data_IF_348589900065
#
_entry.id   IF_348589900065
#
_cell.length_a   1.000
_cell.length_b   1.000
_cell.length_c   1.000
_cell.angle_alpha   90.00
_cell.angle_beta   90.00
_cell.angle_gamma   90.00
#
_symmetry.space_group_name_H-M   'P 1'
#
loop_
_entity.id
_entity.type
_entity.pdbx_description
1 polymer ?
#
# COMPACT_ATOMS: atom_id res chain seq x y z
N UNK A 1 51.90 -15.59 9.00
CA UNK A 1 50.93 -14.61 8.31
C UNK A 1 50.22 -15.27 7.70
N UNK A 2 50.72 -16.48 6.67
CA UNK A 2 49.84 -16.51 5.48
C UNK A 2 48.91 -17.98 6.46
N UNK A 3 49.16 -18.70 7.25
CA UNK A 3 48.58 -19.62 7.95
C UNK A 3 47.46 -19.22 8.70
N UNK A 4 48.12 -17.85 9.20
CA UNK A 4 46.57 -17.28 10.22
C UNK A 4 45.64 -16.65 9.09
N UNK A 5 46.20 -16.36 7.76
CA UNK A 5 45.20 -15.43 6.59
C UNK A 5 43.99 -17.06 6.35
N UNK A 6 44.89 -18.19 5.91
CA UNK A 6 43.99 -19.43 5.70
C UNK A 6 43.51 -19.55 7.01
N UNK A 7 43.60 -19.86 8.25
CA UNK A 7 42.83 -20.43 9.11
C UNK A 7 41.32 -19.18 9.31
N UNK A 8 41.89 -18.21 9.04
CA UNK A 8 40.58 -17.15 9.38
C UNK A 8 39.74 -17.80 7.59
N UNK A 9 40.21 -17.59 6.74
CA UNK A 9 39.26 -17.46 5.37
C UNK A 9 38.67 -19.31 5.84
N UNK A 10 38.79 -20.38 6.21
CA UNK A 10 38.68 -21.62 6.44
C UNK A 10 37.48 -21.22 7.47
N UNK A 11 37.68 -20.49 8.65
CA UNK A 11 36.60 -20.08 9.53
C UNK A 11 35.40 -19.19 8.53
N UNK A 12 35.49 -18.43 7.79
CA UNK A 12 34.21 -17.41 7.24
C UNK A 12 33.82 -18.68 6.48
N UNK A 13 34.47 -19.67 5.95
CA UNK A 13 33.78 -20.82 4.72
C UNK A 13 32.87 -21.53 5.66
N UNK A 14 33.16 -21.78 6.98
CA UNK A 14 32.33 -22.84 7.84
C UNK A 14 31.37 -21.98 8.54
N UNK A 15 31.79 -20.80 8.93
CA UNK A 15 30.57 -20.12 9.24
C UNK A 15 29.67 -20.01 8.19
N UNK A 16 29.63 -19.48 6.91
CA UNK A 16 29.06 -19.45 5.99
C UNK A 16 28.02 -20.58 5.31
N UNK A 17 28.96 -21.63 5.19
CA UNK A 17 28.10 -23.24 5.39
C UNK A 17 27.34 -23.66 6.26
N UNK A 18 27.56 -23.46 7.63
CA UNK A 18 27.01 -23.81 8.51
C UNK A 18 26.07 -22.69 9.29
N UNK A 19 25.94 -21.34 8.92
CA UNK A 19 25.08 -20.70 9.79
C UNK A 19 24.30 -19.76 8.77
N UNK A 20 22.81 -20.31 9.24
CA UNK A 20 21.67 -20.09 8.44
C UNK A 20 21.59 -18.63 8.18
N UNK A 21 21.36 -17.81 9.19
CA UNK A 21 21.37 -16.22 9.13
C UNK A 21 22.67 -15.62 8.18
N UNK A 22 24.01 -16.28 8.12
CA UNK A 22 24.82 -15.59 7.28
C UNK A 22 24.41 -16.08 5.59
N UNK A 23 23.83 -17.14 5.14
CA UNK A 23 23.40 -18.06 4.08
C UNK A 23 22.48 -16.77 3.29
N UNK A 24 21.86 -16.16 3.81
CA UNK A 24 20.72 -14.87 3.92
C UNK A 24 21.19 -13.56 3.28
N UNK A 25 22.56 -13.50 3.98
CA UNK A 25 22.86 -11.91 3.62
C UNK A 25 23.46 -12.22 2.38
N UNK A 26 23.28 -10.70 2.06
CA UNK A 26 24.17 -10.47 0.47
C UNK A 26 24.95 -10.44 0.28
N UNK A 27 25.77 -11.06 -1.02
CA UNK A 27 26.48 -11.59 -1.42
C UNK A 27 27.72 -9.92 -0.91
N UNK A 28 27.77 -8.88 -1.28
CA UNK A 28 28.32 -7.82 -0.63
C UNK A 28 29.10 -7.98 0.86
N UNK A 29 28.37 -8.27 1.78
CA UNK A 29 28.55 -8.34 3.26
C UNK A 29 29.27 -10.22 3.24
N UNK A 30 28.87 -11.06 2.66
CA UNK A 30 29.62 -12.34 2.93
C UNK A 30 30.40 -11.94 2.48
N UNK A 31 30.82 -11.60 1.11
CA UNK A 31 32.48 -11.88 0.85
C UNK A 31 33.10 -10.47 1.45
N UNK A 32 32.46 -9.28 1.50
CA UNK A 32 33.37 -8.18 2.10
C UNK A 32 33.72 -8.49 3.23
N UNK A 33 33.29 -9.20 4.15
CA UNK A 33 33.43 -9.45 5.62
C UNK A 33 34.36 -10.25 5.36
N UNK A 34 34.45 -11.55 4.73
CA UNK A 34 35.46 -12.53 4.36
C UNK A 34 36.84 -12.07 3.75
N UNK A 35 36.93 -11.11 3.02
CA UNK A 35 37.83 -10.20 2.52
C UNK A 35 38.54 -9.35 3.40
N UNK A 36 37.54 -8.77 4.31
CA UNK A 36 38.25 -7.35 5.45
C UNK A 36 39.30 -8.94 6.42
N UNK A 37 38.37 -9.33 7.20
CA UNK A 37 38.98 -10.86 8.00
C UNK A 37 40.29 -11.18 7.45
N UNK A 38 40.40 -11.87 6.17
CA UNK A 38 41.36 -12.62 5.90
C UNK A 38 42.42 -11.43 5.51
N UNK A 39 42.07 -10.24 5.13
CA UNK A 39 43.26 -9.11 4.83
C UNK A 39 43.54 -8.91 6.30
N UNK A 40 42.88 -8.81 7.40
CA UNK A 40 43.35 -7.89 8.86
C UNK A 40 44.07 -9.31 9.56
N UNK A 41 44.65 -10.11 9.51
CA UNK A 41 44.71 -11.41 9.76
C UNK A 41 46.17 -11.52 8.73
N UNK A 42 46.50 -11.42 7.75
CA UNK A 42 47.49 -11.35 6.46
C UNK A 42 48.11 -10.56 7.05
N UNK A 43 47.57 -8.87 7.34
CA UNK A 43 48.35 -7.75 7.53
C UNK A 43 48.65 -7.71 9.10
N UNK A 44 48.22 -8.03 9.69
CA UNK A 44 48.54 -8.12 11.43
C UNK A 44 49.34 -9.54 11.65
N UNK A 45 49.24 -10.27 10.81
CA UNK A 45 49.88 -11.57 10.75
C UNK A 45 51.79 -11.02 10.26
N UNK A 46 52.20 -10.04 9.70
CA UNK A 46 53.18 -9.71 9.64
C UNK A 46 53.85 -8.81 10.40
N UNK A 47 53.26 -8.15 11.69
CA UNK A 47 53.63 -6.97 12.42
C UNK A 47 53.27 -7.69 13.84
N UNK A 48 53.14 -8.95 14.06
CA UNK A 48 52.80 -9.31 15.53
C UNK A 48 54.15 -10.82 15.22
N UNK A 49 53.90 -10.97 17.03
CA UNK A 49 54.63 -12.26 17.68
C UNK A 49 54.85 -13.42 17.03
N UNK A 50 55.61 -14.63 16.29
CA UNK A 50 54.97 -15.70 15.87
C UNK A 50 54.27 -16.46 16.74
N UNK A 51 54.26 -16.33 17.90
CA UNK A 51 53.23 -16.70 19.04
C UNK A 51 52.02 -16.52 19.12
N UNK A 52 51.86 -14.66 18.84
CA UNK A 52 50.35 -14.61 18.78
C UNK A 52 49.57 -14.86 17.49
N UNK A 53 50.60 -15.07 15.93
CA UNK A 53 49.87 -15.54 14.85
C UNK A 53 49.51 -17.16 14.90
N UNK A 54 50.18 -17.81 16.02
CA UNK A 54 50.04 -19.30 16.39
C UNK A 54 48.71 -19.12 17.00
N UNK A 55 48.93 -18.61 18.11
CA UNK A 55 47.17 -17.72 18.73
C UNK A 55 46.03 -18.04 18.24
N UNK A 56 46.38 -16.89 17.10
CA UNK A 56 45.03 -16.73 16.50
C UNK A 56 44.61 -18.11 15.28
N UNK A 57 45.88 -18.37 14.82
CA UNK A 57 45.36 -19.81 14.17
C UNK A 57 44.82 -20.90 14.82
N UNK A 58 45.50 -21.18 16.20
CA UNK A 58 44.78 -22.37 16.87
C UNK A 58 43.24 -21.73 17.25
N UNK A 59 43.00 -20.55 17.72
CA UNK A 59 41.69 -20.04 18.02
C UNK A 59 40.45 -20.34 17.15
N UNK A 60 41.01 -19.91 15.41
CA UNK A 60 40.27 -20.25 14.34
C UNK A 60 39.59 -21.38 14.15
N UNK A 61 40.98 -22.23 14.45
CA UNK A 61 40.43 -23.91 13.98
C UNK A 61 39.60 -24.05 15.17
N UNK A 62 39.57 -23.93 17.08
CA UNK A 62 39.06 -24.22 17.71
C UNK A 62 37.35 -23.49 17.59
N UNK A 63 37.42 -22.59 16.85
CA UNK A 63 36.03 -21.90 16.84
C UNK A 63 35.82 -22.90 15.72
N UNK A 64 36.30 -23.04 14.29
CA UNK A 64 35.64 -24.30 13.45
C UNK A 64 35.10 -25.47 14.36
N UNK A 65 35.63 -26.16 14.89
CA UNK A 65 35.33 -27.20 16.03
C UNK A 65 34.23 -27.16 16.82
N UNK A 66 34.39 -25.91 17.11
CA UNK A 66 33.19 -25.38 17.93
C UNK A 66 32.01 -25.35 17.12
N UNK A 67 31.96 -24.70 16.06
CA UNK A 67 30.68 -24.53 15.12
C UNK A 67 30.15 -25.45 15.24
N UNK A 68 30.96 -26.49 14.69
CA UNK A 68 30.30 -28.39 14.14
C UNK A 68 30.06 -28.93 15.31
N UNK A 69 30.76 -28.71 16.53
CA UNK A 69 30.03 -29.18 17.31
C UNK A 69 28.87 -28.59 17.96
N UNK A 70 28.55 -27.21 17.83
CA UNK A 70 27.52 -26.94 18.72
C UNK A 70 26.31 -26.98 17.62
N UNK A 71 26.61 -26.84 16.04
CA UNK A 71 25.69 -27.34 15.50
C UNK A 71 25.18 -28.95 15.22
N UNK A 72 25.72 -29.78 15.84
CA UNK A 72 25.31 -31.26 15.85
C UNK A 72 24.43 -31.38 17.09
N UNK A 73 24.64 -30.44 18.45
CA UNK A 73 24.47 -30.59 19.61
C UNK A 73 22.93 -29.90 19.73
N UNK A 74 22.84 -28.85 19.02
CA UNK A 74 21.83 -27.66 18.86
C UNK A 74 21.42 -27.74 17.26
N UNK A 75 20.59 -28.90 16.97
CA UNK A 75 20.53 -28.68 15.26
C UNK A 75 19.66 -27.67 15.29
N UNK A 76 20.22 -26.90 14.32
CA UNK A 76 19.68 -25.17 14.31
C UNK A 76 18.46 -25.68 13.11
N UNK A 77 18.24 -26.71 12.48
CA UNK A 77 16.67 -27.19 11.56
C UNK A 77 15.70 -27.49 12.78
N UNK A 78 15.67 -27.33 14.04
CA UNK A 78 14.41 -27.53 14.43
C UNK A 78 13.89 -26.47 15.45
N UNK A 79 14.75 -25.21 15.03
CA UNK A 79 14.59 -23.96 15.77
C UNK A 79 14.07 -22.96 15.01
N UNK A 80 14.19 -23.31 13.27
CA UNK A 80 14.31 -22.40 12.39
C UNK A 80 13.08 -23.05 11.11
N UNK A 81 11.89 -22.26 11.17
CA UNK A 81 11.17 -22.52 10.02
C UNK A 81 11.63 -22.14 8.74
N UNK A 82 11.88 -23.53 8.07
CA UNK A 82 12.30 -22.99 7.10
C UNK A 82 11.04 -23.06 5.45
N UNK A 83 9.72 -23.76 5.96
CA UNK A 83 8.56 -23.02 5.40
C UNK A 83 8.21 -21.68 5.55
N UNK A 84 7.99 -21.06 6.69
CA UNK A 84 8.18 -19.58 6.89
C UNK A 84 8.99 -18.69 5.70
N UNK A 85 10.55 -19.36 6.00
CA UNK A 85 11.45 -18.53 5.34
C UNK A 85 11.27 -18.69 3.87
N UNK A 86 10.94 -19.68 3.54
CA UNK A 86 10.82 -20.21 2.00
C UNK A 86 10.02 -19.70 1.17
N UNK A 87 8.78 -19.42 2.32
CA UNK A 87 7.82 -18.25 1.67
C UNK A 87 8.18 -17.22 1.96
N UNK A 88 8.41 -16.66 2.66
CA UNK A 88 8.41 -14.92 3.02
C UNK A 88 9.79 -14.62 1.61
N UNK A 89 10.77 -15.55 1.16
CA UNK A 89 11.51 -15.43 0.34
C UNK A 89 11.01 -15.65 -1.03
N UNK A 90 9.85 -16.39 -1.26
CA UNK A 90 9.42 -16.33 -2.47
C UNK A 90 8.06 -15.22 -2.88
N UNK A 91 7.74 -14.30 -1.33
CA UNK A 91 7.09 -13.64 -1.21
C UNK A 91 8.01 -11.81 -1.06
N UNK A 92 9.39 -12.03 -0.98
CA UNK A 92 10.52 -11.21 -1.47
C UNK A 92 10.57 -11.30 -2.87
N UNK A 93 10.66 -12.10 -3.34
CA UNK A 93 10.93 -12.76 -4.77
C UNK A 93 9.62 -11.71 -5.87
N UNK A 94 8.32 -11.75 -5.20
CA UNK A 94 6.77 -11.43 -6.04
C UNK A 94 7.32 -10.14 -5.98
N UNK A 95 7.67 -9.40 -4.73
CA UNK A 95 7.96 -7.67 -4.48
C UNK A 95 8.79 -7.30 -5.36
N UNK A 96 9.85 -7.99 -5.66
CA UNK A 96 11.15 -7.56 -6.56
C UNK A 96 10.48 -7.34 -8.00
N UNK A 97 9.65 -8.53 -8.37
CA UNK A 97 9.25 -8.69 -9.75
C UNK A 97 8.59 -7.62 -10.03
N UNK A 98 7.26 -7.22 -9.02
CA UNK A 98 6.35 -6.27 -8.84
C UNK A 98 6.90 -5.54 -9.65
N UNK A 99 8.21 -5.10 -8.15
CA UNK A 99 8.95 -3.55 -8.65
C UNK A 99 10.01 -3.28 -9.98
N UNK A 100 9.87 -4.38 -10.59
CA UNK A 100 10.86 -4.50 -12.08
C UNK A 100 9.81 -3.99 -13.29
N UNK A 101 8.77 -4.34 -13.11
CA UNK A 101 7.72 -4.32 -13.76
C UNK A 101 7.10 -2.68 -14.26
N UNK A 102 6.93 -1.78 -12.89
CA UNK A 102 6.98 -0.75 -13.43
C UNK A 102 8.30 0.35 -13.99
N UNK A 103 8.45 0.20 -15.27
CA UNK A 103 9.32 0.72 -15.69
C UNK A 103 10.82 1.73 -15.23
N UNK A 104 11.76 1.71 -15.98
CA UNK A 104 12.85 2.41 -14.51
C UNK A 104 12.72 4.06 -14.51
N UNK A 105 12.90 3.65 -13.36
CA UNK A 105 13.05 4.79 -11.93
C UNK A 105 13.78 5.79 -12.49
N UNK A 106 13.18 6.68 -12.20
CA UNK A 106 13.29 8.32 -12.50
C UNK A 106 14.78 8.27 -11.51
N UNK A 107 16.00 9.05 -12.23
CA UNK A 107 17.27 9.41 -11.16
C UNK A 107 16.49 10.10 -9.93
N UNK A 108 15.72 11.26 -10.45
CA UNK A 108 15.58 11.91 -9.52
C UNK A 108 14.81 11.41 -8.62
N UNK A 109 13.81 10.98 -8.68
CA UNK A 109 12.57 9.93 -7.95
C UNK A 109 13.52 9.48 -6.68
N UNK A 110 14.45 8.62 -7.49
CA UNK A 110 15.49 7.50 -6.38
C UNK A 110 16.26 8.80 -5.28
N UNK A 111 16.46 9.63 -5.82
CA UNK A 111 17.30 10.88 -5.17
C UNK A 111 16.48 11.68 -3.83
N UNK A 112 15.30 11.71 -4.35
CA UNK A 112 14.27 12.54 -4.04
C UNK A 112 13.56 11.52 -2.39
N UNK A 113 12.76 10.24 -2.67
CA UNK A 113 12.91 9.39 -2.05
C UNK A 113 14.08 8.99 -0.68
N UNK A 114 15.54 9.20 -1.66
CA UNK A 114 16.41 9.18 0.07
C UNK A 114 16.33 10.32 1.07
N UNK A 115 15.97 11.87 -0.49
CA UNK A 115 16.31 12.50 1.06
C UNK A 115 14.85 12.94 1.83
N UNK A 116 13.60 11.89 1.38
CA UNK A 116 12.48 12.25 1.76
C UNK A 116 12.52 11.39 3.31
N UNK A 117 13.22 9.80 2.68
CA UNK A 117 13.12 9.19 3.91
C UNK A 117 14.07 9.58 5.14
N UNK A 118 15.44 9.97 4.74
CA UNK A 118 16.30 10.36 5.27
C UNK A 118 15.25 11.65 6.56
N UNK A 119 14.67 12.60 5.49
CA UNK A 119 13.52 13.63 6.64
C UNK A 119 12.86 13.29 7.15
N UNK A 120 11.91 12.17 7.26
CA UNK A 120 11.14 11.79 7.83
C UNK A 120 11.64 11.18 9.07
N UNK A 121 12.58 10.28 8.94
CA UNK A 121 13.49 9.69 10.20
C UNK A 121 14.41 10.78 10.83
N UNK A 122 14.12 11.91 10.50
CA UNK A 122 14.91 12.89 11.25
C UNK A 122 14.22 13.82 12.17
N UNK A 123 12.56 13.65 12.05
CA UNK A 123 11.73 14.27 12.89
C UNK A 123 11.31 13.29 14.09
N UNK A 124 11.98 13.46 15.24
CA UNK A 124 11.55 13.16 16.51
C UNK A 124 10.00 13.50 16.86
N UNK A 125 9.41 12.59 17.78
CA UNK A 125 7.68 12.65 18.30
C UNK A 125 6.51 12.64 16.82
N UNK A 126 6.92 12.31 15.81
CA UNK A 126 5.71 12.45 15.07
C UNK A 126 4.41 11.99 15.77
N UNK A 127 3.48 12.71 15.87
CA UNK A 127 1.81 12.78 16.35
C UNK A 127 1.18 11.75 15.50
N UNK A 128 0.97 12.34 14.42
CA UNK A 128 0.03 11.80 12.98
C UNK A 128 0.82 11.72 12.19
N UNK A 129 0.66 10.17 10.88
CA UNK A 129 1.11 10.71 10.37
C UNK A 129 0.06 9.42 9.15
N UNK A 130 -0.02 10.21 7.71
CA UNK A 130 -0.79 9.68 6.54
C UNK A 130 -0.33 9.06 5.60
N UNK A 131 -0.51 7.37 5.61
CA UNK A 131 -0.31 7.21 4.53
C UNK A 131 -0.99 6.88 3.28
N UNK A 132 -0.81 7.33 1.90
CA UNK A 132 -1.65 7.09 0.71
C UNK A 132 -0.69 6.50 -0.21
N UNK A 133 -1.64 5.84 -1.07
CA UNK A 133 -0.91 4.61 -2.02
C UNK A 133 -0.86 5.65 -3.35
N UNK A 134 -1.33 6.80 -3.17
CA UNK A 134 -1.04 7.64 -3.67
C UNK A 134 -2.07 8.89 -4.45
N UNK A 135 -2.16 9.45 -5.43
CA UNK A 135 -2.56 10.73 -5.76
C UNK A 135 -4.16 10.57 -5.32
N UNK A 136 -4.83 9.56 -6.05
CA UNK A 136 -6.23 9.05 -5.61
C UNK A 136 -7.04 9.44 -4.52
N UNK A 137 -5.93 8.85 -4.08
CA UNK A 137 -6.44 8.09 -1.84
C UNK A 137 -6.36 9.28 -1.55
N UNK A 138 -5.61 10.68 -1.53
CA UNK A 138 -6.17 12.28 -1.00
C UNK A 138 -7.74 12.39 -0.88
N UNK A 139 -8.44 12.36 -1.62
CA UNK A 139 -10.09 12.83 -1.59
C UNK A 139 -10.55 11.79 -0.40
N UNK A 140 -10.10 10.87 0.02
CA UNK A 140 -10.61 9.84 1.27
C UNK A 140 -10.16 10.90 2.49
N UNK A 141 -9.34 11.50 2.66
CA UNK A 141 -8.50 11.80 3.83
C UNK A 141 -8.94 13.02 3.38
N UNK A 142 -9.15 13.72 2.84
CA UNK A 142 -9.70 15.56 2.71
C UNK A 142 -10.00 16.07 4.10
N UNK A 143 -11.32 15.62 4.02
CA UNK A 143 -12.01 16.14 5.10
C UNK A 143 -11.65 15.90 6.55
N UNK A 144 -10.94 14.97 6.98
CA UNK A 144 -9.87 14.47 7.96
C UNK A 144 -9.30 15.81 8.24
N UNK A 145 -8.19 15.87 7.16
CA UNK A 145 -7.00 16.87 7.38
C UNK A 145 -7.55 17.99 7.24
N UNK A 146 -8.88 18.42 6.55
CA UNK A 146 -9.31 19.67 6.69
C UNK A 146 -9.83 20.46 8.03
N UNK A 147 -10.49 18.82 8.92
CA UNK A 147 -10.96 19.24 10.09
C UNK A 147 -10.10 19.57 11.04
N UNK A 148 -8.99 18.43 10.56
CA UNK A 148 -7.68 18.61 11.86
C UNK A 148 -6.71 19.92 11.95
N UNK A 149 -6.59 20.39 10.67
CA UNK A 149 -6.17 21.60 10.30
C UNK A 149 -6.35 22.61 11.10
N UNK A 150 -7.79 22.67 11.05
CA UNK A 150 -9.11 24.11 11.23
C UNK A 150 -8.99 24.17 12.75
N UNK A 151 -9.04 22.67 13.39
CA UNK A 151 -9.45 22.75 14.80
C UNK A 151 -7.90 22.49 15.58
N UNK A 152 -6.80 22.35 15.19
CA UNK A 152 -5.79 21.68 15.79
C UNK A 152 -4.58 22.26 15.46
N UNK A 153 -3.61 22.14 16.18
CA UNK A 153 -2.29 23.19 15.50
C UNK A 153 -1.18 21.52 15.44
N UNK A 154 -1.87 20.49 15.04
CA UNK A 154 -1.09 19.31 14.94
C UNK A 154 -0.18 19.58 13.53
N UNK A 155 0.85 18.86 13.33
CA UNK A 155 1.54 18.89 12.07
C UNK A 155 1.23 17.33 11.09
N UNK A 156 0.62 17.09 10.52
CA UNK A 156 0.25 15.87 9.38
C UNK A 156 1.58 15.80 8.86
N UNK A 157 2.29 14.33 9.28
CA UNK A 157 3.33 14.14 8.17
C UNK A 157 2.49 13.25 7.37
N UNK A 158 2.50 13.02 5.96
CA UNK A 158 2.23 12.79 4.83
C UNK A 158 3.16 11.85 3.87
N UNK A 159 2.74 10.35 4.29
CA UNK A 159 3.85 9.76 2.97
C UNK A 159 3.26 9.10 2.07
N UNK A 160 3.46 9.06 0.62
CA UNK A 160 3.19 8.89 -0.30
C UNK A 160 3.67 7.79 -1.05
N UNK A 161 3.15 7.23 -1.84
CA UNK A 161 4.57 6.05 -2.82
C UNK A 161 3.96 6.55 -4.24
N UNK A 162 3.01 7.98 -4.56
CA UNK A 162 3.17 8.37 -5.62
C UNK A 162 4.28 9.82 -5.77
N UNK A 163 5.25 10.09 -6.86
CA UNK A 163 6.25 10.93 -6.42
C UNK A 163 5.21 12.15 -7.02
N UNK A 164 4.15 12.28 -8.05
CA UNK A 164 3.43 13.52 -8.49
C UNK A 164 2.15 13.17 -7.87
N UNK A 165 2.29 12.83 -6.42
CA UNK A 165 1.03 13.08 -5.50
C UNK A 165 0.70 14.73 -5.53
N UNK A 166 -0.93 14.76 -5.54
CA UNK A 166 -0.93 16.69 -5.08
C UNK A 166 -0.49 17.14 -3.84
N UNK A 167 -0.23 15.69 -2.92
CA UNK A 167 0.16 16.75 -1.51
C UNK A 167 1.23 17.65 -1.29
N UNK A 168 2.12 17.12 -2.43
CA UNK A 168 2.86 18.59 -2.31
C UNK A 168 3.06 19.54 -2.96
N UNK A 169 1.82 20.00 -3.99
CA UNK A 169 1.26 21.11 -4.14
C UNK A 169 0.37 22.21 -2.91
N UNK A 170 -0.35 20.91 -2.24
CA UNK A 170 -1.22 21.23 -1.21
C UNK A 170 0.30 21.88 -0.35
N UNK A 171 0.71 20.91 0.47
CA UNK A 171 2.17 21.48 1.45
C UNK A 171 2.42 22.65 0.91
N UNK A 172 2.76 23.04 -0.08
CA UNK A 172 3.06 24.91 -0.56
C UNK A 172 2.10 25.50 0.27
N UNK A 173 1.14 25.40 0.43
CA UNK A 173 0.07 26.36 0.90
C UNK A 173 -0.29 26.37 2.50
N UNK A 174 0.08 24.81 2.93
CA UNK A 174 -0.58 24.27 3.91
C UNK A 174 0.61 24.12 4.86
N UNK A 175 1.47 24.75 5.39
CA UNK A 175 2.87 24.64 6.28
C UNK A 175 2.53 23.46 7.51
N UNK A 176 2.07 23.14 7.82
CA UNK A 176 1.23 22.20 8.51
C UNK A 176 1.37 20.84 8.41
N UNK A 177 1.03 20.45 6.75
CA UNK A 177 1.57 19.26 6.07
C UNK A 177 2.78 19.29 5.92
N UNK A 178 3.64 18.18 6.56
CA UNK A 178 5.04 17.57 5.68
C UNK A 178 4.77 16.28 4.90
N UNK A 179 4.63 16.93 3.68
CA UNK A 179 4.43 15.34 2.73
C UNK A 179 6.21 14.78 2.29
N UNK A 180 6.02 13.57 2.44
CA UNK A 180 7.54 12.98 1.89
C UNK A 180 7.13 11.49 0.47
N UNK A 181 7.80 11.55 -0.20
CA UNK A 181 7.68 10.78 -1.12
C UNK A 181 8.17 9.41 -0.64
N UNK A 182 7.76 8.33 -0.53
CA UNK A 182 8.51 6.99 -0.23
C UNK A 182 7.81 5.45 -1.30
N UNK A 183 8.78 5.36 -2.18
CA UNK A 183 8.17 3.99 -2.92
C UNK A 183 7.92 2.78 -2.47
N UNK A 184 7.32 1.80 -2.74
CA UNK A 184 6.54 0.77 -2.47
C UNK A 184 7.94 -0.04 -1.98
N UNK A 185 8.95 -0.45 -2.21
CA UNK A 185 10.16 -1.19 -1.67
C UNK A 185 10.80 -0.26 -0.25
N UNK A 186 10.50 0.67 0.00
CA UNK A 186 11.66 1.49 1.51
C UNK A 186 10.07 1.98 2.14
N UNK A 187 9.11 1.36 1.39
CA UNK A 187 7.88 1.43 2.43
C UNK A 187 7.73 0.31 2.85
N UNK A 188 7.94 -0.35 3.38
CA UNK A 188 7.99 -1.61 4.04
C UNK A 188 8.94 -1.40 5.18
N UNK A 189 10.10 -0.94 4.70
CA UNK A 189 11.50 -0.73 6.13
C UNK A 189 10.68 0.63 6.72
N UNK A 190 9.78 1.56 6.06
CA UNK A 190 9.36 2.75 6.90
C UNK A 190 8.32 2.36 7.97
N UNK A 191 7.31 1.92 7.28
CA UNK A 191 6.43 0.73 8.40
C UNK A 191 6.89 -0.10 9.64
N UNK A 192 7.98 -1.02 9.08
CA UNK A 192 8.55 -1.66 10.50
C UNK A 192 9.26 -0.73 11.44
N UNK A 193 9.77 0.57 11.11
CA UNK A 193 10.55 1.49 11.42
C UNK A 193 9.74 2.93 11.95
N UNK A 194 8.76 2.81 11.87
CA UNK A 194 7.43 3.59 11.97
C UNK A 194 7.93 4.53 13.77
N UNK A 195 7.56 5.60 13.71
CA UNK A 195 7.42 6.56 15.06
C UNK A 195 6.96 7.07 14.94
N UNK A 196 5.62 7.07 15.60
CA UNK A 196 4.35 7.78 15.32
C UNK A 196 3.88 7.46 16.17
N UNK A 197 1.80 8.64 17.20
CA UNK A 197 1.31 8.17 17.96
C UNK A 197 0.02 7.21 16.99
N UNK A 198 -0.44 7.99 16.11
CA UNK A 198 -1.46 7.78 15.28
C UNK A 198 -0.87 7.64 13.80
N UNK A 199 -1.43 6.59 12.85
CA UNK A 199 -0.85 6.04 11.61
C UNK A 199 -2.54 5.93 10.89
N UNK A 200 -2.64 6.78 10.50
CA UNK A 200 -3.94 6.62 9.22
C UNK A 200 -3.80 5.91 7.79
N UNK A 201 -4.82 5.32 7.41
CA UNK A 201 -4.46 4.91 6.11
C UNK A 201 -5.67 4.04 5.85
N UNK A 202 -5.50 3.56 4.18
CA UNK A 202 -6.87 3.42 2.98
C UNK A 202 -6.44 2.07 2.79
N UNK A 203 -5.53 1.05 3.36
CA UNK A 203 -4.57 0.46 2.87
C UNK A 203 -5.70 -1.17 3.63
N UNK A 204 -6.20 -2.08 3.23
CA UNK A 204 -6.38 -3.18 4.09
C UNK A 204 -5.16 -3.93 4.33
N UNK A 205 -5.29 -5.17 4.98
CA UNK A 205 -4.14 -6.57 5.09
C UNK A 205 -3.00 -6.16 5.95
N UNK A 206 -2.67 -4.86 6.73
CA UNK A 206 -1.93 -5.04 7.30
C UNK A 206 -1.29 -6.04 8.17
N UNK A 207 -0.47 -6.71 8.81
CA UNK A 207 0.15 -7.80 8.76
C UNK A 207 -0.13 -8.83 8.28
N UNK A 208 -0.73 -9.07 7.73
CA UNK A 208 -1.42 -10.16 6.59
C UNK A 208 -0.20 -10.42 5.11
N UNK A 209 0.36 -9.05 5.12
CA UNK A 209 1.10 -9.14 3.70
C UNK A 209 2.33 -8.41 4.18
N UNK A 210 3.52 -7.76 2.90
CA UNK A 210 4.37 -7.20 2.97
C UNK A 210 4.37 -5.90 4.12
N UNK A 211 3.37 -5.34 4.59
CA UNK A 211 2.99 -4.07 5.16
C UNK A 211 3.09 -4.67 6.90
N UNK A 212 4.04 -4.44 7.71
CA UNK A 212 3.71 -4.90 8.88
C UNK A 212 3.84 -3.41 9.89
N UNK A 213 3.15 -3.89 10.85
CA UNK A 213 3.17 -2.53 12.11
C UNK A 213 4.34 -2.46 12.51
N UNK A 214 4.97 -1.50 13.09
CA UNK A 214 6.03 -0.58 13.98
C UNK A 214 6.77 -1.98 14.48
N UNK A 215 8.12 -2.17 14.19
CA UNK A 215 8.65 -3.43 15.41
C UNK A 215 9.04 -2.06 16.61
N UNK A 216 9.42 -1.10 16.49
CA UNK A 216 9.75 -0.44 17.41
C UNK A 216 9.08 -0.18 18.44
N UNK A 217 7.61 0.31 17.89
CA UNK A 217 6.24 0.99 19.11
C UNK A 217 5.86 0.48 18.57
N UNK A 218 5.31 -0.06 19.96
CA UNK A 218 3.67 -1.11 19.75
C UNK A 218 2.08 -0.59 20.43
N UNK A 219 2.56 0.78 20.60
CA UNK A 219 2.01 1.66 21.15
C UNK A 219 0.85 2.44 19.92
N UNK A 220 1.49 2.26 18.60
CA UNK A 220 1.01 3.41 17.49
C UNK A 220 -0.75 2.77 17.06
N UNK A 221 -1.95 3.36 17.58
CA UNK A 221 -2.85 3.55 16.78
C UNK A 221 -2.74 3.76 15.78
N UNK A 222 -3.18 2.23 15.01
CA UNK A 222 -3.33 2.38 13.64
C UNK A 222 -5.13 2.52 12.71
N UNK A 223 -5.32 3.66 12.39
CA UNK A 223 -6.54 4.01 12.04
C UNK A 223 -6.92 3.60 10.50
N UNK A 224 -8.06 2.60 10.41
CA UNK A 224 -8.40 2.48 9.23
C UNK A 224 -9.32 3.42 8.49
N UNK A 225 -9.44 4.12 7.50
CA UNK A 225 -10.28 5.08 6.72
C UNK A 225 -10.53 4.34 4.99
N UNK A 226 -12.08 3.61 5.49
CA UNK A 226 -12.83 3.02 4.12
C UNK A 226 -12.67 3.73 3.38
N UNK A 227 -12.47 3.16 1.96
CA UNK A 227 -12.92 4.17 0.93
C UNK A 227 -13.82 4.01 -0.24
N UNK A 228 -14.64 3.41 0.53
CA UNK A 228 -16.04 2.89 0.03
C UNK A 228 -17.25 2.84 0.94
N UNK A 229 -18.26 3.14 0.42
CA UNK A 229 -19.31 3.16 1.18
C UNK A 229 -20.13 1.77 1.25
N UNK A 230 -19.25 0.55 0.92
CA UNK A 230 -20.02 -0.84 0.53
C UNK A 230 -19.76 -1.59 2.09
N UNK A 231 -20.56 -2.33 2.20
CA UNK A 231 -20.12 -3.73 3.07
C UNK A 231 -18.90 -4.23 2.96
N UNK A 232 -18.10 -3.94 4.21
CA UNK A 232 -16.61 -4.31 4.18
C UNK A 232 -16.22 -6.26 4.25
N UNK A 233 -17.58 -6.85 4.87
CA UNK A 233 -17.27 -8.18 4.64
C UNK A 233 -17.78 -8.74 3.53
N UNK A 234 -18.46 -8.29 2.61
CA UNK A 234 -18.55 -8.53 1.06
C UNK A 234 -17.59 -8.14 0.26
N UNK A 235 -16.81 -7.07 0.77
CA UNK A 235 -15.68 -6.18 -0.41
C UNK A 235 -14.62 -6.96 -0.03
N UNK A 236 -14.09 -6.85 1.20
CA UNK A 236 -12.84 -7.36 1.94
C UNK A 236 -12.61 -8.79 2.08
N UNK A 237 -11.44 -9.03 2.24
CA UNK A 237 -10.94 -10.60 2.76
C UNK A 237 -11.17 -10.44 4.54
N UNK A 238 -11.59 -12.00 4.50
CA UNK A 238 -11.84 -12.45 5.93
C UNK A 238 -10.27 -11.87 6.67
N UNK A 239 -9.96 -11.31 7.96
CA UNK A 239 -9.10 -10.96 8.62
C UNK A 239 -7.94 -9.48 8.03
N UNK A 240 -8.72 -9.19 6.68
CA UNK A 240 -8.21 -7.94 6.90
C UNK A 240 -8.18 -6.66 7.48
N UNK A 241 -9.16 -6.51 8.19
CA UNK A 241 -9.61 -5.36 9.59
C UNK A 241 -8.51 -5.82 10.92
N UNK A 242 -8.29 -7.12 10.78
CA UNK A 242 -7.88 -7.57 12.67
C UNK A 242 -6.99 -6.90 13.14
N UNK A 243 -5.76 -6.22 12.35
CA UNK A 243 -4.47 -5.38 13.36
C UNK A 243 -5.01 -4.37 13.08
N UNK A 244 -5.94 -3.16 13.06
CA UNK A 244 -6.27 -2.18 12.92
C UNK A 244 -6.76 -2.09 14.28
N UNK A 245 -6.70 -0.60 14.87
CA UNK A 245 -6.79 -0.36 16.52
C UNK A 245 -8.09 0.23 16.43
N UNK A 246 -8.76 0.92 15.43
CA UNK A 246 -9.45 1.74 15.09
C UNK A 246 -9.80 2.18 13.48
N UNK A 247 -11.34 2.10 13.09
CA UNK A 247 -11.65 1.96 12.35
C UNK A 247 -13.07 3.65 11.99
N UNK A 248 -12.49 4.45 11.16
CA UNK A 248 -13.49 5.28 10.86
C UNK A 248 -14.86 5.18 9.72
N UNK A 249 -15.38 4.91 10.58
CA UNK A 249 -16.95 3.71 9.85
C UNK A 249 -17.63 5.01 8.93
N UNK A 250 -17.51 4.39 7.79
CA UNK A 250 -18.93 5.30 6.69
C UNK A 250 -20.18 5.56 7.32
N UNK A 251 -20.34 4.46 7.97
CA UNK A 251 -21.57 4.54 9.17
C UNK A 251 -22.11 3.63 9.57
N UNK A 252 -23.58 3.16 10.60
CA UNK A 252 -23.92 2.65 11.48
C UNK A 252 -23.74 0.92 10.81
N UNK A 253 -24.01 0.93 9.65
CA UNK A 253 -24.26 -0.61 8.77
C UNK A 253 -22.60 -1.16 9.01
N UNK A 254 -21.10 -0.62 8.75
CA UNK A 254 -19.98 -0.52 8.93
C UNK A 254 -19.70 -0.79 10.29
N UNK A 255 -20.11 -0.37 11.15
CA UNK A 255 -20.00 -0.81 12.35
C UNK A 255 -20.39 -1.82 12.89
N UNK A 256 -21.63 -2.31 12.73
CA UNK A 256 -22.31 -3.15 13.49
C UNK A 256 -21.83 -4.65 12.54
N UNK A 257 -21.36 -4.65 11.21
CA UNK A 257 -20.28 -5.80 10.84
C UNK A 257 -19.05 -6.01 11.39
N UNK A 258 -18.50 -5.05 11.67
CA UNK A 258 -17.31 -5.01 11.93
C UNK A 258 -17.60 -5.33 14.04
N UNK A 259 -18.16 -4.90 14.63
CA UNK A 259 -18.71 -5.40 15.88
C UNK A 259 -18.87 -6.59 15.81
N UNK A 260 -19.61 -7.71 14.96
CA UNK A 260 -20.00 -9.04 14.71
C UNK A 260 -19.35 -9.75 14.48
N UNK A 261 -18.31 -9.15 13.38
CA UNK A 261 -17.16 -10.04 12.46
C UNK A 261 -16.09 -10.48 14.19
N UNK A 262 -16.16 -9.31 15.11
CA UNK A 262 -14.96 -9.45 16.39
C UNK A 262 -15.62 -9.94 17.00
N UNK A 263 -17.39 -10.43 17.34
CA UNK A 263 -17.87 -11.45 18.16
C UNK A 263 -17.98 -12.66 17.48
N UNK A 264 -17.91 -12.50 16.48
CA UNK A 264 -17.84 -14.38 15.62
C UNK A 264 -16.51 -14.88 15.52
N UNK A 265 -15.44 -14.08 15.35
CA UNK A 265 -14.16 -14.65 15.41
C UNK A 265 -12.92 -14.24 17.13
N UNK A 266 -13.69 -13.91 17.58
CA UNK A 266 -13.44 -13.75 18.80
C UNK A 266 -11.82 -12.50 18.81
N UNK A 267 -12.52 -11.61 17.99
CA UNK A 267 -11.54 -10.99 18.15
C UNK A 267 -11.24 -9.49 18.92
N UNK A 268 -9.72 -8.93 19.45
CA UNK A 268 -9.72 -7.69 20.45
C UNK A 268 -10.70 -6.49 19.71
N UNK A 269 -11.63 -6.39 20.79
CA UNK A 269 -12.10 -4.85 19.91
C UNK A 269 -11.47 -3.80 19.58
N UNK A 270 -11.75 -3.03 18.78
CA UNK A 270 -11.52 -1.91 17.94
C UNK A 270 -12.35 -0.81 18.39
N UNK A 271 -11.82 0.64 18.22
CA UNK A 271 -12.29 1.81 18.62
C UNK A 271 -13.22 1.99 17.06
N UNK A 272 -14.36 2.10 17.12
CA UNK A 272 -15.41 2.69 15.78
C UNK A 272 -16.14 3.88 16.20
N UNK A 273 -15.88 4.73 15.57
CA UNK A 273 -15.92 5.93 14.88
C UNK A 273 -17.27 6.23 14.09
N UNK A 274 -18.39 6.74 14.11
CA UNK A 274 -19.00 6.67 12.79
C UNK A 274 -18.65 8.32 12.32
N UNK A 275 -17.75 8.56 11.37
CA UNK A 275 -17.21 9.50 10.76
C UNK A 275 -17.86 9.70 9.48
N UNK A 276 -18.64 9.09 8.81
CA UNK A 276 -19.22 9.46 7.27
C UNK A 276 -18.25 9.49 6.37
N UNK A 277 -18.65 9.86 5.55
CA UNK A 277 -18.03 9.49 4.32
C UNK A 277 -17.73 10.68 3.19
N UNK A 278 -16.70 11.72 3.52
CA UNK A 278 -15.88 12.92 3.29
C UNK A 278 -16.32 13.08 2.07
N UNK A 279 -16.29 12.15 1.08
CA UNK A 279 -15.89 12.43 -0.23
C UNK A 279 -17.70 12.36 -0.75
N UNK A 280 -18.47 11.98 0.06
CA UNK A 280 -19.63 12.29 -0.69
C UNK A 280 -20.63 13.78 -0.07
N UNK A 281 -19.79 13.85 0.87
CA UNK A 281 -20.53 15.10 1.59
C UNK A 281 -19.97 16.70 0.37
N UNK A 282 -18.41 16.66 0.52
CA UNK A 282 -17.68 17.23 -0.93
C UNK A 282 -18.83 17.04 -2.19
N UNK A 283 -19.14 15.85 -2.88
CA UNK A 283 -19.55 15.85 -3.74
C UNK A 283 -20.93 16.41 -3.77
N UNK A 284 -21.92 16.27 -2.87
CA UNK A 284 -23.33 16.98 -2.29
C UNK A 284 -23.09 18.20 -2.72
N UNK A 285 -22.28 19.04 -1.87
CA UNK A 285 -21.56 20.60 -1.95
C UNK A 285 -21.40 20.73 -3.50
N UNK A 286 -20.66 20.54 -3.83
CA UNK A 286 -20.04 20.55 -5.76
C UNK A 286 -21.39 20.80 -6.96
N UNK A 287 -22.22 19.01 -6.35
CA UNK A 287 -23.70 19.00 -6.96
C UNK A 287 -24.57 20.57 -6.78
N UNK A 288 -25.04 21.07 -5.69
CA UNK A 288 -25.83 22.20 -5.31
C UNK A 288 -25.03 23.44 -5.68
N UNK A 289 -24.27 23.22 -5.81
CA UNK A 289 -23.38 24.62 -7.18
C UNK A 289 -23.54 24.32 -8.22
N UNK A 290 -23.80 23.05 -8.93
CA UNK A 290 -23.58 22.84 -10.38
C UNK A 290 -25.49 23.74 -11.00
N UNK A 291 -25.07 24.70 -11.82
CA UNK A 291 -26.61 24.95 -13.04
C UNK A 291 -27.16 23.73 -13.42
N UNK A 292 -28.42 23.97 -12.77
CA UNK A 292 -29.46 22.49 -13.17
C UNK A 292 -29.71 22.95 -14.64
N UNK A 293 -29.41 21.92 -15.66
CA UNK A 293 -29.63 22.05 -17.14
C UNK A 293 -30.87 20.66 -17.05
N UNK A 294 -31.32 21.35 -17.86
CA UNK A 294 -32.60 20.27 -18.43
C UNK A 294 -31.94 19.23 -20.22
N UNK A 295 -31.65 18.49 -19.92
CA UNK A 295 -31.86 17.29 -21.12
C UNK A 295 -32.66 17.28 -21.93
N UNK A 296 -32.83 17.32 -23.13
CA UNK A 296 -33.56 17.29 -24.39
C UNK A 296 -33.70 15.51 -24.71
N UNK A 297 -32.61 15.04 -23.92
CA UNK A 297 -32.29 13.82 -24.38
C UNK A 297 -31.76 12.90 -23.49
N UNK A 298 -32.61 11.82 -22.93
CA UNK A 298 -32.38 10.97 -22.15
C UNK A 298 -30.83 10.25 -22.00
N UNK A 299 -29.71 10.50 -20.84
CA UNK A 299 -28.69 9.73 -21.22
C UNK A 299 -28.55 8.60 -20.59
N UNK A 300 -27.71 7.68 -20.42
CA UNK A 300 -27.69 6.62 -19.95
C UNK A 300 -26.07 6.44 -19.70
N UNK A 301 -25.92 5.72 -18.08
CA UNK A 301 -24.58 5.46 -17.66
C UNK A 301 -24.50 3.90 -17.59
N UNK A 302 -23.44 3.53 -18.24
CA UNK A 302 -23.12 2.09 -17.96
C UNK A 302 -21.51 2.51 -17.68
N UNK A 303 -21.29 1.77 -15.78
CA UNK A 303 -20.35 2.49 -14.90
C UNK A 303 -20.08 0.63 -14.83
N UNK A 304 -20.05 -0.49 -15.36
CA UNK A 304 -19.64 -1.66 -14.14
C UNK A 304 -18.08 -2.11 -13.62
N UNK A 305 -18.19 -2.87 -12.86
CA UNK A 305 -17.31 -3.59 -11.98
C UNK A 305 -16.38 -4.00 -12.99
N UNK A 306 -15.42 -4.31 -12.02
CA UNK A 306 -14.11 -5.24 -12.98
C UNK A 306 -14.08 -6.35 -12.70
N UNK A 307 -14.94 -6.93 -11.75
CA UNK A 307 -14.83 -8.07 -10.88
C UNK A 307 -15.33 -9.64 -12.45
N UNK A 308 -15.11 -10.48 -12.06
CA UNK A 308 -15.48 -11.69 -12.91
C UNK A 308 -16.70 -11.50 -13.50
N UNK A 309 -17.43 -11.66 -13.87
CA UNK A 309 -18.76 -11.91 -14.59
C UNK A 309 -19.44 -10.78 -14.82
N UNK A 310 -18.59 -9.74 -15.00
CA UNK A 310 -19.28 -8.48 -14.37
C UNK A 310 -20.24 -8.15 -15.97
N UNK A 311 -20.98 -7.06 -16.49
CA UNK A 311 -21.73 -6.30 -16.95
C UNK A 311 -20.63 -6.32 -18.83
N UNK A 312 -19.38 -5.88 -18.47
CA UNK A 312 -18.52 -6.18 -19.97
C UNK A 312 -18.56 -7.26 -20.54
N UNK A 313 -18.26 -7.92 -19.43
CA UNK A 313 -18.00 -9.93 -20.13
C UNK A 313 -19.25 -10.64 -20.46
N UNK A 314 -20.35 -10.16 -19.86
CA UNK A 314 -21.71 -10.97 -20.09
C UNK A 314 -22.55 -10.52 -20.69
N UNK A 315 -23.41 -9.35 -20.88
CA UNK A 315 -24.51 -8.89 -21.65
C UNK A 315 -24.29 -7.40 -22.21
N UNK A 316 -22.94 -6.82 -21.99
CA UNK A 316 -22.77 -5.20 -22.55
C UNK A 316 -23.26 -4.92 -24.07
N UNK A 317 -22.76 -5.88 -24.93
CA UNK A 317 -23.32 -6.05 -25.64
C UNK A 317 -24.65 -6.21 -26.45
N UNK A 318 -25.68 -6.98 -25.47
CA UNK A 318 -26.82 -6.91 -25.94
C UNK A 318 -27.84 -5.59 -25.10
N UNK A 319 -26.86 -5.13 -24.32
CA UNK A 319 -27.48 -4.05 -23.62
C UNK A 319 -27.73 -3.10 -24.50
N UNK A 320 -26.42 -2.33 -25.50
CA UNK A 320 -25.87 -1.66 -26.72
C UNK A 320 -26.72 -1.81 -27.85
N UNK A 321 -27.05 -3.15 -28.31
CA UNK A 321 -27.43 -3.46 -29.16
C UNK A 321 -29.08 -3.16 -28.87
N UNK A 322 -30.01 -3.24 -27.87
CA UNK A 322 -31.33 -3.06 -27.57
C UNK A 322 -31.54 -1.85 -27.62
N UNK A 323 -30.15 -0.67 -26.90
CA UNK A 323 -30.87 0.92 -26.81
C UNK A 323 -30.38 1.36 -27.63
N UNK A 324 -29.67 0.88 -28.97
CA UNK A 324 -29.35 1.31 -29.89
C UNK A 324 -30.92 1.67 -31.35
N UNK A 325 -31.15 3.37 -31.38
CA UNK A 325 -31.97 3.65 -31.83
C UNK A 325 -33.37 4.17 -31.40
N UNK A 326 -33.12 4.10 -29.97
CA UNK A 326 -34.37 4.68 -29.20
C UNK A 326 -33.89 6.10 -29.07
N UNK A 327 -32.53 6.88 -29.08
CA UNK A 327 -32.32 8.36 -29.25
C UNK A 327 -32.10 8.40 -27.67
N UNK A 328 -31.64 8.21 -27.29
CA UNK A 328 -30.91 7.89 -25.70
C UNK A 328 -29.14 8.07 -26.14
N UNK A 329 -28.50 9.03 -24.86
CA UNK A 329 -27.25 9.22 -25.38
C UNK A 329 -26.86 8.01 -24.15
N UNK A 330 -25.97 7.52 -24.72
CA UNK A 330 -25.14 6.31 -23.98
C UNK A 330 -23.74 7.11 -23.44
N UNK A 331 -23.53 6.29 -22.74
CA UNK A 331 -22.08 6.23 -22.14
C UNK A 331 -21.47 5.01 -21.80
N UNK A 332 -20.41 4.57 -21.50
CA UNK A 332 -20.19 3.42 -21.20
C UNK A 332 -18.53 3.96 -20.54
N UNK A 333 -18.50 3.62 -18.94
CA UNK A 333 -17.11 4.26 -18.36
C UNK A 333 -16.84 2.20 -17.44
N UNK A 334 -16.43 1.69 -18.25
CA UNK A 334 -15.61 0.56 -17.93
C UNK A 334 -14.99 1.12 -16.79
N UNK A 335 -14.57 0.16 -15.79
CA UNK A 335 -13.82 0.19 -14.54
C UNK A 335 -12.19 0.16 -15.04
N UNK A 336 -11.35 1.44 -14.28
CA UNK A 336 -9.86 1.76 -15.13
C UNK A 336 -9.18 0.12 -14.74
N UNK A 337 -9.36 -0.87 -13.94
CA UNK A 337 -8.93 -2.09 -14.14
C UNK A 337 -9.19 -3.13 -15.57
N UNK A 338 -10.45 -2.86 -15.88
CA UNK A 338 -10.61 -3.52 -16.85
C UNK A 338 -10.21 -3.26 -18.14
N UNK A 339 -9.77 -2.26 -18.59
CA UNK A 339 -9.35 -1.35 -19.43
C UNK A 339 -7.66 -1.47 -19.40
N UNK A 340 -7.08 -1.73 -18.45
CA UNK A 340 -5.71 -1.89 -17.78
C UNK A 340 -5.47 -3.47 -18.04
N UNK A 341 -6.41 -4.46 -17.97
CA UNK A 341 -6.21 -6.09 -18.20
C UNK A 341 -6.98 -6.47 -19.71
N UNK A 342 -8.25 -6.09 -19.72
CA UNK A 342 -8.49 -6.05 -21.53
C UNK A 342 -8.25 -5.02 -22.47
N UNK A 343 -6.92 -4.15 -22.89
CA UNK A 343 -7.55 -3.22 -23.47
C UNK A 343 -7.61 -3.64 -24.91
N UNK A 344 -7.35 -4.94 -25.50
CA UNK A 344 -8.32 -5.09 -27.06
C UNK A 344 -9.50 -5.17 -26.91
N UNK A 345 -10.45 -5.73 -25.92
CA UNK A 345 -12.11 -5.68 -26.32
C UNK A 345 -12.36 -4.55 -25.77
N UNK A 346 -11.45 -3.57 -25.11
CA UNK A 346 -12.22 -2.19 -25.00
C UNK A 346 -12.03 -1.62 -25.93
N UNK A 347 -11.15 -1.51 -27.14
CA UNK A 347 -10.87 -0.88 -28.66
C UNK A 347 -11.74 -1.29 -29.28
N UNK A 348 -11.92 -2.70 -29.28
CA UNK A 348 -13.12 -3.46 -29.98
C UNK A 348 -14.41 -3.00 -30.09
N UNK A 349 -14.92 -3.18 -28.20
CA UNK A 349 -15.93 -1.96 -28.17
C UNK A 349 -16.13 -1.15 -28.59
N UNK A 350 -14.97 0.02 -28.69
CA UNK A 350 -15.02 1.21 -29.10
C UNK A 350 -15.25 1.27 -30.93
N UNK A 351 -14.97 0.27 -31.82
CA UNK A 351 -14.89 0.67 -32.78
C UNK A 351 -15.99 -0.18 -33.54
N UNK A 352 -16.70 -1.27 -32.27
CA UNK A 352 -17.91 -1.68 -32.92
C UNK A 352 -19.32 -0.04 -32.53
N UNK A 353 -18.98 0.39 -31.90
CA UNK A 353 -20.21 1.16 -31.04
C UNK A 353 -19.54 3.01 -31.51
N UNK A 354 -18.69 2.79 -32.12
CA UNK A 354 -18.39 4.73 -32.24
C UNK A 354 -19.33 5.24 -32.62
N UNK A 355 -20.44 5.34 -33.76
CA UNK A 355 -21.39 5.72 -33.80
C UNK A 355 -22.89 6.20 -33.18
N UNK A 356 -22.55 5.24 -31.99
CA UNK A 356 -23.52 5.55 -31.03
C UNK A 356 -23.17 5.58 -29.64
N UNK A 357 -21.66 5.34 -28.97
CA UNK A 357 -21.01 5.60 -28.10
C UNK A 357 -20.71 7.64 -28.11
N UNK A 358 -21.07 8.30 -27.45
CA UNK A 358 -20.32 9.62 -27.36
C UNK A 358 -18.91 9.51 -27.33
N UNK A 359 -18.30 10.69 -27.98
CA UNK A 359 -16.83 10.70 -28.57
C UNK A 359 -16.24 11.34 -27.26
N UNK A 360 -15.26 10.43 -27.09
CA UNK A 360 -14.36 10.56 -25.79
C UNK A 360 -13.68 11.79 -25.81
N UNK A 361 -13.09 12.03 -26.85
CA UNK A 361 -12.39 13.23 -26.91
C UNK A 361 -12.66 14.27 -26.11
N UNK A 362 -13.59 14.98 -26.07
CA UNK A 362 -14.30 15.92 -25.26
C UNK A 362 -14.25 15.65 -23.56
N UNK A 363 -14.25 14.50 -23.57
CA UNK A 363 -14.38 14.04 -21.91
C UNK A 363 -12.92 13.98 -20.96
N UNK A 364 -11.87 13.31 -22.49
CA UNK A 364 -10.54 13.81 -21.81
C UNK A 364 -9.95 14.48 -21.36
N UNK A 365 -10.22 15.94 -21.70
CA UNK A 365 -9.74 17.00 -21.35
C UNK A 365 -10.71 17.52 -20.23
N UNK A 366 -11.66 17.36 -19.72
CA UNK A 366 -12.19 17.47 -18.38
C UNK A 366 -12.33 16.72 -17.33
N UNK A 367 -11.89 15.79 -17.53
CA UNK A 367 -11.74 14.53 -16.84
C UNK A 367 -10.84 14.54 -15.82
N UNK A 368 -9.78 15.71 -15.94
CA UNK A 368 -9.70 16.07 -14.56
C UNK A 368 -9.75 16.14 -13.44
N UNK A 369 -11.24 15.71 -13.43
CA UNK A 369 -11.90 15.74 -11.90
C UNK A 369 -13.35 16.19 -12.49
N UNK A 370 -14.03 15.06 -11.73
CA UNK A 370 -15.76 14.73 -11.96
C UNK A 370 -16.36 16.52 -11.75
N UNK A 371 -16.36 17.22 -12.71
CA UNK A 371 -17.44 18.52 -12.48
C UNK A 371 -18.15 18.55 -13.95
N UNK A 372 -18.10 17.78 -14.93
CA UNK A 372 -18.86 17.13 -16.48
C UNK A 372 -20.21 16.51 -16.28
N UNK A 373 -20.90 17.15 -17.02
CA UNK A 373 -22.08 17.43 -17.56
C UNK A 373 -22.68 15.77 -17.51
N UNK A 374 -22.00 14.59 -17.11
CA UNK A 374 -22.11 13.22 -17.08
C UNK A 374 -22.26 12.67 -15.18
N UNK A 375 -21.82 13.72 -14.94
CA UNK A 375 -21.44 13.33 -12.98
C UNK A 375 -23.26 13.73 -12.56
N UNK A 376 -23.74 14.69 -12.79
CA UNK A 376 -25.37 15.33 -12.24
C UNK A 376 -26.46 13.68 -12.21
N UNK A 377 -26.32 13.15 -13.46
CA UNK A 377 -27.65 12.12 -13.43
C UNK A 377 -27.14 10.70 -12.54
N UNK A 378 -25.65 10.49 -12.57
CA UNK A 378 -25.38 9.37 -11.54
C UNK A 378 -25.76 9.54 -10.25
N UNK A 379 -25.57 11.25 -9.36
CA UNK A 379 -25.57 11.73 -8.69
C UNK A 379 -27.06 12.03 -8.02
N UNK A 380 -28.31 12.01 -9.14
CA UNK A 380 -29.46 12.78 -8.56
C UNK A 380 -30.31 11.17 -8.59
N UNK A 381 -29.93 10.04 -9.41
CA UNK A 381 -30.41 8.62 -8.84
C UNK A 381 -29.70 8.42 -8.09
N UNK A 382 -28.35 7.86 -7.48
CA UNK A 382 -27.80 7.59 -6.16
C UNK A 382 -28.68 8.22 -4.76
N UNK A 383 -28.55 9.85 -4.96
CA UNK A 383 -28.66 10.68 -4.17
C UNK A 383 -31.01 9.87 -4.00
N UNK A 384 -31.59 10.19 -4.93
CA UNK A 384 -33.25 9.62 -4.85
C UNK A 384 -32.69 8.00 -3.97
N UNK A 385 -32.03 7.24 -5.03
CA UNK A 385 -32.02 6.05 -4.64
C UNK A 385 -32.14 5.79 -2.83
N UNK A 386 -30.71 6.52 -2.14
CA UNK A 386 -30.41 6.53 -0.58
C UNK A 386 -31.85 7.53 -0.13
N UNK A 387 -32.39 8.75 -0.53
CA UNK A 387 -33.24 9.29 0.16
C UNK A 387 -34.72 8.20 0.27
N UNK A 388 -35.34 7.39 -0.75
CA UNK A 388 -36.23 6.49 -0.95
C UNK A 388 -35.62 5.45 0.00
N UNK A 389 -34.55 5.23 0.27
CA UNK A 389 -34.37 3.84 1.29
C UNK A 389 -34.19 5.06 3.00
N UNK A 390 -33.84 5.97 2.79
CA UNK A 390 -33.70 6.47 4.10
C UNK A 390 -35.11 6.96 4.92
N UNK A 391 -36.19 7.21 3.60
CA UNK A 391 -37.22 7.36 3.95
C UNK A 391 -38.22 6.22 3.89
N UNK A 392 -38.27 4.74 3.81
CA UNK A 392 -38.64 3.16 3.74
C UNK A 392 -38.68 2.58 5.09
N UNK A 393 -37.45 3.75 5.90
CA UNK A 393 -36.75 3.01 7.47
C UNK A 393 -37.38 3.57 8.34
N UNK A 394 -37.95 4.91 8.46
CA UNK A 394 -38.58 6.11 9.01
C UNK A 394 -40.36 5.37 8.93
N UNK A 395 -40.81 5.04 8.18
CA UNK A 395 -42.12 4.48 8.17
C UNK A 395 -42.64 2.77 8.56
N UNK A 396 -41.48 1.79 8.86
CA UNK A 396 -41.65 0.93 9.26
C UNK A 396 -41.20 0.65 10.96
#
# INVERSE_FOLDING_TARGET
PIIAGVSAWLLCVAQNASNVLQAEQSKLNKYGMMIFSVGLSLYLGCFVYAGVALYWTASNIFAILQLYLLNWAINPKNYVDYEALEETKKELAEIEALGTKKGKRNKEDIKREKADYKKFFSVVNKHLVFYSEGSGFYKYFKGIIEYILNNTNITIHYVTSDPDDQIFRIAEKESKIKPYYIGEKKLITLMMKMDADVVVMTMPDIENYHIKRSYIRKDINYVYVPHGMDSLNMTMRTGSMDHYDSVLCTGKIQKEEIEKTEEVYNLPKKELVEWGYSLLDEMREDYAKMPKKENDIKSILIAPSWQKDNIVDSCLEDILDNLKGHGYKITVRPHPQHVRHMPEKMEGLKERYKDFLAERSKMEKDMAYPGGENCEMVFNRVFEAIDEIAHKDYEN
#
